data_IF_493640305025
#
_entry.id   IF_493640305025
#
_cell.length_a   1.000
_cell.length_b   1.000
_cell.length_c   1.000
_cell.angle_alpha   90.00
_cell.angle_beta   90.00
_cell.angle_gamma   90.00
#
_symmetry.space_group_name_H-M   'P 1'
#
loop_
_entity.id
_entity.type
_entity.pdbx_description
1 polymer ?
#
# COMPACT_ATOMS: atom_id res chain seq x y z
N UNK A 1 6.12 -26.71 -0.43
CA UNK A 1 6.63 -25.80 0.89
C UNK A 1 5.43 -24.85 0.86
N UNK A 2 4.24 -25.17 1.77
CA UNK A 2 3.17 -24.14 1.97
C UNK A 2 3.42 -22.97 2.23
N UNK A 3 3.77 -21.39 1.73
CA UNK A 3 3.55 -20.21 2.12
C UNK A 3 2.69 -20.26 2.67
N UNK A 4 3.27 -20.40 3.97
CA UNK A 4 2.14 -19.13 5.15
C UNK A 4 1.53 -18.13 4.22
N UNK A 5 0.34 -18.06 4.33
CA UNK A 5 -0.65 -16.52 4.06
C UNK A 5 -0.24 -15.69 5.60
N UNK A 6 0.45 -14.96 5.09
CA UNK A 6 0.19 -13.52 5.87
C UNK A 6 -1.58 -13.54 6.60
N UNK A 7 -1.30 -13.30 8.10
CA UNK A 7 -2.61 -13.34 8.53
C UNK A 7 -2.57 -11.37 9.53
N UNK A 8 -3.55 -10.81 9.40
CA UNK A 8 -3.36 -9.79 10.48
C UNK A 8 -3.27 -10.12 11.99
N UNK A 9 -2.80 -9.12 12.46
CA UNK A 9 -1.79 -9.25 13.74
C UNK A 9 -0.29 -10.59 13.90
N UNK A 10 0.38 -10.91 12.49
CA UNK A 10 1.28 -11.43 12.17
C UNK A 10 2.21 -10.53 11.91
N UNK A 11 3.63 -10.32 11.90
CA UNK A 11 4.58 -9.65 11.21
C UNK A 11 4.69 -9.90 9.83
N UNK A 12 4.86 -8.87 9.43
CA UNK A 12 5.12 -9.09 7.75
C UNK A 12 6.68 -9.46 7.81
N UNK A 13 7.01 -10.52 6.51
CA UNK A 13 8.31 -10.86 6.32
C UNK A 13 9.21 -9.59 5.38
N UNK A 14 10.21 -9.49 5.99
CA UNK A 14 11.00 -8.62 5.41
C UNK A 14 10.96 -8.64 4.18
N UNK A 15 11.21 -7.35 3.25
CA UNK A 15 11.71 -7.47 2.02
C UNK A 15 12.18 -6.16 1.68
N UNK A 16 12.91 -6.46 0.09
CA UNK A 16 13.32 -5.38 -0.47
C UNK A 16 13.12 -5.24 -1.88
N UNK A 17 13.31 -4.37 -2.29
CA UNK A 17 12.87 -3.83 -4.36
C UNK A 17 13.25 -2.62 -4.82
N UNK A 18 13.69 -2.57 -5.34
CA UNK A 18 13.47 -1.34 -5.73
C UNK A 18 12.39 -0.08 -6.28
N UNK A 19 12.63 0.76 -6.13
CA UNK A 19 11.02 1.48 -6.41
C UNK A 19 11.72 3.33 -7.37
N UNK A 20 10.66 3.74 -7.49
CA UNK A 20 10.85 4.91 -8.27
C UNK A 20 10.35 6.05 -7.05
N UNK A 21 11.46 6.70 -6.79
CA UNK A 21 10.91 7.72 -5.65
C UNK A 21 10.42 9.22 -6.25
N UNK A 22 9.87 9.62 -5.36
CA UNK A 22 9.04 11.12 -5.33
C UNK A 22 10.09 12.12 -6.68
N UNK A 23 11.28 12.07 -6.24
CA UNK A 23 12.03 13.14 -6.98
C UNK A 23 12.31 12.40 -8.40
N UNK A 24 12.37 11.06 -8.84
CA UNK A 24 12.62 10.10 -10.18
C UNK A 24 13.52 9.36 -9.85
N UNK A 25 14.11 9.55 -8.56
CA UNK A 25 15.59 9.03 -8.66
C UNK A 25 14.73 7.08 -8.39
N UNK A 26 16.12 6.46 -8.38
CA UNK A 26 15.69 4.95 -8.00
C UNK A 26 16.52 4.73 -7.06
N UNK A 27 15.72 3.74 -5.91
CA UNK A 27 16.36 3.58 -4.86
C UNK A 27 15.53 2.07 -4.28
N UNK A 28 16.90 1.16 -3.83
CA UNK A 28 16.17 0.15 -3.07
C UNK A 28 15.60 0.48 -1.78
N UNK A 29 14.38 0.10 -1.21
CA UNK A 29 13.59 0.31 -0.16
C UNK A 29 13.21 -1.44 0.23
N UNK A 30 12.93 -1.01 1.42
CA UNK A 30 13.09 -2.52 2.30
C UNK A 30 11.97 -1.79 2.95
N UNK A 31 11.10 -3.00 4.03
CA UNK A 31 10.26 -2.84 5.05
C UNK A 31 10.93 -2.24 6.38
N UNK A 32 11.99 -2.44 6.64
CA UNK A 32 12.64 -2.24 7.96
C UNK A 32 12.99 -0.37 7.49
N UNK A 33 12.96 0.21 6.56
CA UNK A 33 12.87 1.74 6.17
C UNK A 33 11.71 2.46 7.04
N UNK A 34 10.51 1.55 7.06
CA UNK A 34 9.31 2.15 7.73
C UNK A 34 9.26 1.87 8.96
N UNK A 35 9.78 1.14 9.83
CA UNK A 35 9.98 0.78 11.39
C UNK A 35 10.37 1.90 12.22
N UNK A 36 9.17 2.40 13.31
CA UNK A 36 8.49 3.33 13.86
C UNK A 36 7.55 4.09 13.12
N UNK A 37 7.12 3.97 12.43
CA UNK A 37 6.12 4.40 11.35
C UNK A 37 4.98 4.15 11.24
N UNK A 38 3.71 4.03 10.82
CA UNK A 38 2.46 3.32 9.98
C UNK A 38 2.97 3.45 8.63
N UNK A 39 2.48 2.67 7.81
CA UNK A 39 2.65 2.13 6.44
C UNK A 39 1.65 1.59 6.08
N UNK A 40 1.12 2.13 5.11
CA UNK A 40 -0.22 2.07 4.23
C UNK A 40 0.50 1.16 2.85
N UNK A 41 0.77 0.56 2.64
CA UNK A 41 1.07 -0.33 1.48
C UNK A 41 0.30 -0.78 0.58
N UNK A 42 0.21 -0.48 -0.67
CA UNK A 42 -1.03 -0.73 -1.52
C UNK A 42 -0.58 -1.67 -2.67
N UNK A 43 -0.86 -2.77 -3.47
CA UNK A 43 -1.03 -2.87 -4.63
C UNK A 43 -2.08 -2.44 -5.63
N UNK A 44 -1.10 -2.62 -6.87
CA UNK A 44 -2.73 -2.38 -8.30
C UNK A 44 -1.62 -3.54 -9.47
N UNK A 45 -2.54 -3.69 -10.26
CA UNK A 45 -2.31 -4.52 -11.53
C UNK A 45 -1.06 -4.42 -12.10
N UNK A 46 -1.08 -3.03 -12.62
CA UNK A 46 -0.64 -2.98 -13.91
C UNK A 46 -0.39 -1.20 -14.29
N UNK A 47 0.88 -0.87 -14.44
CA UNK A 47 1.32 0.22 -15.11
C UNK A 47 0.07 0.83 -16.66
N UNK A 48 0.11 1.95 -16.62
CA UNK A 48 -0.67 2.01 -18.12
C UNK A 48 -2.14 1.48 -17.94
N UNK A 49 -2.49 1.04 -17.80
CA UNK A 49 -4.26 0.60 -16.80
C UNK A 49 -5.34 2.16 -16.91
N UNK A 50 -6.84 1.58 -16.56
CA UNK A 50 -7.43 2.85 -16.40
C UNK A 50 -7.48 2.88 -14.87
N UNK A 51 -7.96 1.73 -13.96
CA UNK A 51 -8.04 1.99 -12.47
C UNK A 51 -7.03 2.88 -11.88
N UNK A 52 -5.98 2.35 -12.40
CA UNK A 52 -4.63 2.12 -11.44
C UNK A 52 -4.43 3.65 -11.27
N UNK A 53 -4.19 4.38 -12.55
CA UNK A 53 -4.02 5.89 -12.22
C UNK A 53 -4.63 6.96 -11.30
N UNK A 54 -6.04 6.36 -11.44
CA UNK A 54 -7.17 7.16 -10.35
C UNK A 54 -6.39 6.99 -9.04
N UNK A 55 -6.25 5.70 -9.02
CA UNK A 55 -5.94 5.30 -7.37
C UNK A 55 -4.26 5.99 -6.66
N UNK A 56 -3.57 5.72 -7.62
CA UNK A 56 -2.39 6.40 -7.35
C UNK A 56 -2.12 7.63 -7.01
N UNK A 57 -3.07 8.72 -8.18
CA UNK A 57 -3.35 9.75 -7.71
C UNK A 57 -4.32 10.25 -6.69
N UNK A 58 -5.19 9.67 -6.21
CA UNK A 58 -6.39 9.87 -5.40
C UNK A 58 -5.27 9.81 -4.03
N UNK A 59 -4.41 8.57 -3.56
CA UNK A 59 -3.78 8.53 -2.61
C UNK A 59 -2.25 10.05 -2.58
N UNK A 60 -1.50 10.20 -3.24
CA UNK A 60 -1.01 11.24 -4.04
C UNK A 60 -1.37 12.53 -3.37
N UNK A 61 -2.73 12.64 -3.76
CA UNK A 61 -3.52 14.42 -3.28
C UNK A 61 -3.48 14.00 -1.85
N UNK A 62 -3.70 12.77 -1.04
CA UNK A 62 -3.91 12.57 0.28
C UNK A 62 -3.18 12.34 0.71
N UNK A 63 -1.66 12.24 0.26
CA UNK A 63 -0.26 12.06 0.83
C UNK A 63 -0.45 12.79 2.28
N UNK A 64 -0.22 14.16 2.60
CA UNK A 64 -0.03 15.00 3.42
C UNK A 64 -1.22 14.30 4.62
N UNK A 65 -2.53 13.89 4.43
CA UNK A 65 -2.99 13.55 5.39
C UNK A 65 -2.75 12.41 6.20
N UNK A 66 -2.25 10.98 5.86
CA UNK A 66 -1.16 10.09 5.58
C UNK A 66 0.23 10.67 7.05
N UNK A 67 0.60 11.59 6.39
CA UNK A 67 2.05 12.11 7.26
C UNK A 67 1.34 12.89 8.40
N UNK A 68 0.40 13.61 8.47
CA UNK A 68 0.43 14.28 9.46
C UNK A 68 -0.49 13.29 10.47
N UNK A 69 -0.79 11.87 10.47
CA UNK A 69 -1.17 10.03 10.98
C UNK A 69 0.10 9.44 11.58
N UNK A 70 1.72 10.15 11.02
CA UNK A 70 2.74 9.58 11.23
C UNK A 70 2.88 8.20 10.26
N UNK A 71 1.65 8.30 9.27
CA UNK A 71 1.89 7.31 8.34
C UNK A 71 2.42 7.46 7.07
N UNK A 72 3.31 6.49 6.32
CA UNK A 72 3.84 6.49 5.30
C UNK A 72 3.10 5.48 4.09
N UNK A 73 3.07 5.92 2.86
CA UNK A 73 2.31 5.12 1.65
C UNK A 73 3.07 4.50 0.97
N UNK A 74 3.37 3.51 0.36
CA UNK A 74 3.81 2.81 -0.58
C UNK A 74 3.34 2.17 -1.30
N UNK A 75 3.49 2.35 -3.21
CA UNK A 75 2.63 1.48 -3.68
C UNK A 75 3.46 0.53 -4.65
N UNK A 76 2.94 -0.45 -4.87
CA UNK A 76 3.43 -1.46 -5.61
C UNK A 76 2.54 -1.88 -6.55
N UNK A 77 3.70 -2.31 -8.06
CA UNK A 77 2.89 -3.23 -8.97
C UNK A 77 3.85 -4.26 -9.39
N UNK A 78 4.12 -5.36 -10.37
CA UNK A 78 4.85 -6.39 -10.82
C UNK A 78 5.46 -5.80 -11.85
N UNK A 79 5.29 -4.45 -12.11
CA UNK A 79 6.42 -3.88 -13.17
C UNK A 79 7.19 -3.39 -12.99
N UNK A 80 8.64 -3.13 -14.03
CA UNK A 80 9.92 -2.40 -13.33
C UNK A 80 9.68 -0.71 -12.85
N UNK A 81 10.57 -0.42 -12.22
CA UNK A 81 10.63 0.66 -12.18
C UNK A 81 10.81 1.81 -13.25
N UNK A 82 11.76 1.34 -13.93
CA UNK A 82 11.52 2.01 -15.10
C UNK A 82 10.33 2.31 -16.25
N UNK A 83 9.30 1.13 -16.09
CA UNK A 83 7.59 1.35 -16.58
C UNK A 83 7.09 2.77 -15.70
N UNK A 84 7.43 2.43 -14.35
CA UNK A 84 6.65 3.76 -13.32
C UNK A 84 7.22 4.54 -13.95
N UNK A 85 8.64 5.11 -13.96
CA UNK A 85 9.29 6.20 -14.50
C UNK A 85 8.77 7.13 -15.55
N UNK A 86 8.60 5.84 -16.67
CA UNK A 86 8.10 6.27 -17.78
C UNK A 86 6.43 7.00 -18.05
N UNK A 87 5.98 5.73 -16.63
CA UNK A 87 4.49 6.20 -16.86
C UNK A 87 4.39 7.92 -16.14
N UNK A 88 4.97 7.79 -14.67
CA UNK A 88 5.07 9.30 -14.15
C UNK A 88 5.62 10.76 -14.83
N UNK A 89 6.36 10.13 -16.09
CA UNK A 89 6.18 11.61 -17.24
C UNK A 89 5.67 11.25 -18.48
N UNK A 90 4.56 10.53 -18.45
CA UNK A 90 4.04 10.40 -19.81
C UNK A 90 2.45 10.30 -19.14
N UNK A 91 1.71 10.25 -18.23
CA UNK A 91 0.11 10.16 -18.13
C UNK A 91 -0.04 9.86 -16.75
N UNK A 92 0.77 9.96 -15.94
CA UNK A 92 0.50 9.63 -13.99
C UNK A 92 0.50 10.87 -13.70
N UNK A 93 1.28 11.97 -14.23
CA UNK A 93 1.70 12.49 -13.32
C UNK A 93 2.76 12.40 -11.77
N UNK A 94 2.88 13.71 -11.52
CA UNK A 94 3.46 13.61 -9.94
C UNK A 94 2.81 12.65 -8.95
N UNK A 95 3.99 11.81 -8.46
CA UNK A 95 3.24 10.80 -7.34
C UNK A 95 4.35 11.22 -6.15
N UNK A 96 3.68 11.17 -4.81
CA UNK A 96 4.45 11.89 -3.26
C UNK A 96 5.03 10.88 -2.73
N UNK A 97 5.31 9.59 -3.00
CA UNK A 97 5.48 8.54 -2.23
C UNK A 97 6.25 7.46 -3.45
N UNK A 98 6.70 6.54 -2.93
CA UNK A 98 7.50 5.46 -3.85
C UNK A 98 6.89 4.77 -4.72
N UNK A 99 6.82 3.98 -5.96
CA UNK A 99 6.32 3.20 -6.80
C UNK A 99 7.16 2.18 -6.63
N UNK A 100 6.95 0.73 -5.51
CA UNK A 100 8.14 -0.34 -5.87
C UNK A 100 7.90 -1.17 -6.90
N UNK A 101 8.33 -1.61 -7.77
CA UNK A 101 8.60 -2.34 -8.97
C UNK A 101 8.88 -4.28 -8.20
N UNK A 102 7.88 -4.72 -8.02
CA UNK A 102 8.18 -6.40 -7.58
C UNK A 102 8.08 -7.37 -8.37
N UNK A 103 9.36 -7.12 -9.57
CA UNK A 103 9.28 -8.10 -10.81
C UNK A 103 9.54 -9.22 -10.84
N UNK A 104 9.75 -9.88 -9.19
CA UNK A 104 10.23 -10.83 -9.05
C UNK A 104 8.68 -11.71 -8.19
N UNK A 105 7.89 -10.74 -8.15
CA UNK A 105 6.65 -11.68 -7.36
C UNK A 105 6.89 -11.92 -5.90
N UNK A 106 8.00 -11.01 -5.23
CA UNK A 106 7.89 -11.83 -3.90
C UNK A 106 7.19 -10.76 -3.13
N UNK A 107 7.03 -9.88 -3.29
CA UNK A 107 6.23 -8.50 -2.09
C UNK A 107 4.81 -9.13 -2.19
N UNK A 108 4.70 -9.15 -3.44
CA UNK A 108 2.70 -9.10 -3.89
C UNK A 108 2.65 -11.02 -3.53
N UNK A 109 3.38 -12.26 -3.76
CA UNK A 109 3.11 -13.73 -2.76
C UNK A 109 3.54 -13.53 -1.11
N UNK A 110 3.96 -12.22 -0.85
CA UNK A 110 4.09 -12.20 0.77
C UNK A 110 2.53 -11.84 1.30
N UNK A 111 2.02 -10.77 0.53
CA UNK A 111 0.73 -10.35 1.04
C UNK A 111 -0.31 -10.80 0.29
N UNK A 112 -0.19 -12.28 -0.09
CA UNK A 112 -1.40 -12.73 -1.08
C UNK A 112 -2.29 -12.54 -2.08
N UNK A 113 -1.38 -11.86 -2.76
CA UNK A 113 -2.51 -10.93 -3.84
C UNK A 113 -2.18 -10.83 -5.22
N UNK A 114 -0.68 -12.02 -5.35
CA UNK A 114 -0.33 -12.08 -7.05
C UNK A 114 -1.47 -13.25 -7.42
N UNK A 115 -2.07 -12.86 -8.62
CA UNK A 115 -2.75 -13.96 -9.42
C UNK A 115 -1.68 -14.87 -10.25
N UNK A 116 -1.08 -15.99 -10.12
CA UNK A 116 -0.32 -16.72 -10.54
C UNK A 116 -0.33 -16.76 -11.94
N UNK A 117 -1.52 -17.22 -12.49
CA UNK A 117 -1.64 -16.99 -14.21
C UNK A 117 -1.71 -15.95 -14.95
N UNK A 118 -1.44 -14.62 -14.23
CA UNK A 118 -1.41 -13.51 -14.77
C UNK A 118 -0.07 -13.02 -14.13
N UNK A 119 0.10 -13.07 -13.63
CA UNK A 119 1.83 -12.19 -13.23
C UNK A 119 1.45 -10.84 -12.79
N UNK A 120 0.28 -10.73 -12.18
CA UNK A 120 -0.56 -9.25 -12.16
C UNK A 120 -0.67 -9.30 -10.13
N UNK A 121 -0.77 -7.96 -9.82
CA UNK A 121 -0.99 -8.06 -8.02
C UNK A 121 -2.87 -7.64 -8.47
N UNK A 122 -3.87 -8.30 -7.48
CA UNK A 122 -4.97 -7.90 -6.64
C UNK A 122 -4.80 -6.38 -6.74
N UNK A 123 -5.91 -6.16 -6.39
CA UNK A 123 -6.08 -4.32 -5.32
C UNK A 123 -5.77 -4.71 -4.12
N UNK A 124 -4.90 -5.02 -3.85
CA UNK A 124 -4.66 -5.13 -1.79
C UNK A 124 -4.39 -3.70 -1.35
N UNK A 125 -4.98 -3.27 -0.04
CA UNK A 125 -4.47 -2.22 0.37
C UNK A 125 -4.21 -2.83 2.13
N UNK A 126 -2.79 -2.79 2.66
CA UNK A 126 -2.12 -3.23 4.09
C UNK A 126 -1.93 -2.32 4.50
N UNK A 127 -2.26 -2.12 5.89
CA UNK A 127 -1.94 -1.25 6.82
C UNK A 127 -1.18 -1.70 8.00
N UNK A 128 -0.01 -0.96 7.96
CA UNK A 128 1.28 -2.25 9.08
C UNK A 128 1.62 -0.91 10.18
N UNK A 129 1.54 -1.83 11.27
CA UNK A 129 2.13 -0.77 12.11
C UNK A 129 3.35 -0.58 12.88
N UNK A 130 3.69 0.48 13.15
CA UNK A 130 5.12 0.66 13.48
C UNK A 130 6.23 -0.49 13.72
N UNK A 131 5.37 -1.78 14.44
CA UNK A 131 6.53 -2.88 14.64
C UNK A 131 6.73 -3.86 13.57
N UNK A 132 6.20 -3.38 12.51
CA UNK A 132 5.98 -4.32 11.09
C UNK A 132 4.80 -5.06 11.31
N UNK A 133 4.01 -5.06 12.33
CA UNK A 133 2.73 -5.74 12.15
C UNK A 133 1.40 -5.38 11.29
N UNK A 134 0.93 -6.60 10.49
CA UNK A 134 0.00 -6.43 9.84
C UNK A 134 -1.01 -5.91 10.70
N UNK A 135 -1.94 -5.24 10.30
CA UNK A 135 -3.58 -4.53 11.24
C UNK A 135 -4.84 -4.88 10.49
N UNK A 136 -4.14 -4.14 9.07
CA UNK A 136 -5.69 -4.36 7.92
C UNK A 136 -5.18 -5.07 6.42
N UNK A 137 -6.24 -5.51 6.05
CA UNK A 137 -6.31 -5.57 4.67
C UNK A 137 -7.51 -5.96 4.10
N UNK A 138 -7.44 -5.22 3.19
CA UNK A 138 -8.70 -5.38 1.88
C UNK A 138 -8.16 -5.31 0.28
N UNK A 139 -8.54 -6.41 -0.21
CA UNK A 139 -8.54 -6.77 -1.44
C UNK A 139 -9.53 -6.82 -2.24
N UNK A 140 -9.51 -5.78 -3.62
CA UNK A 140 -10.59 -5.54 -4.14
C UNK A 140 -10.50 -6.17 -5.48
N UNK A 141 -11.28 -6.86 -6.34
CA UNK A 141 -11.03 -7.17 -7.76
C UNK A 141 -10.47 -6.45 -8.70
N UNK A 142 -9.95 -6.71 -9.99
CA UNK A 142 -9.60 -5.62 -10.74
C UNK A 142 -10.48 -4.91 -11.36
N UNK A 143 -11.36 -4.94 -11.47
CA UNK A 143 -12.58 -3.96 -11.83
C UNK A 143 -12.84 -3.19 -10.89
N UNK A 144 -12.65 -3.35 -9.52
CA UNK A 144 -13.23 -1.85 -8.45
C UNK A 144 -12.40 -1.52 -8.15
N UNK A 145 -12.01 -0.02 -7.64
CA UNK A 145 -11.43 0.58 -7.23
C UNK A 145 -11.23 0.65 -5.13
N UNK A 146 -10.57 1.30 -4.94
CA UNK A 146 -10.64 0.84 -4.01
C UNK A 146 -10.82 2.63 -3.22
N UNK A 147 -11.24 2.73 -1.62
CA UNK A 147 -11.24 4.40 -0.88
C UNK A 147 -10.01 4.25 -0.14
N UNK A 148 -9.94 5.72 -0.53
CA UNK A 148 -8.52 6.23 0.09
C UNK A 148 -9.26 7.09 1.33
N UNK A 149 -10.61 6.92 1.67
CA UNK A 149 -10.61 7.96 2.84
C UNK A 149 -11.14 6.63 3.78
N UNK A 150 -11.77 5.46 3.47
CA UNK A 150 -11.33 3.97 3.92
C UNK A 150 -10.51 4.04 4.53
N UNK A 151 -9.50 4.29 3.92
CA UNK A 151 -7.80 3.91 4.53
C UNK A 151 -7.38 4.57 5.47
N UNK A 152 -7.89 6.24 5.37
CA UNK A 152 -8.21 7.11 6.29
C UNK A 152 -8.44 6.74 7.89
N UNK A 153 -9.57 6.81 7.62
CA UNK A 153 -10.71 5.97 8.64
C UNK A 153 -10.15 4.84 9.45
N UNK A 154 -9.56 4.17 8.49
CA UNK A 154 -9.15 2.47 9.39
C UNK A 154 -8.49 2.88 10.04
N UNK A 155 -7.09 3.55 9.38
CA UNK A 155 -5.78 3.89 9.93
C UNK A 155 -5.85 4.50 11.42
N UNK A 156 -7.00 5.93 11.16
CA UNK A 156 -7.12 6.60 12.50
C UNK A 156 -7.74 5.97 13.75
N UNK A 157 -8.73 4.52 13.42
CA UNK A 157 -9.27 4.08 14.51
C UNK A 157 -8.43 2.84 14.73
N UNK A 158 -7.77 2.32 14.13
CA UNK A 158 -6.23 1.91 14.25
C UNK A 158 -5.22 2.70 15.58
N UNK A 159 -5.16 3.57 15.19
CA UNK A 159 -4.30 4.49 16.15
C UNK A 159 -4.72 5.38 17.29
N UNK A 160 -6.20 5.09 17.64
CA UNK A 160 -6.90 4.91 18.67
C UNK A 160 -6.72 4.32 20.15
N UNK A 161 -6.05 2.94 19.90
CA UNK A 161 -5.67 2.19 20.60
C UNK A 161 -6.85 1.47 21.25
N UNK A 162 -7.90 1.38 20.79
CA UNK A 162 -9.40 0.95 21.84
C UNK A 162 -10.38 0.51 20.67
N UNK A 163 -11.37 0.16 20.95
CA UNK A 163 -12.49 -0.70 20.91
C UNK A 163 -12.96 0.47 19.68
N UNK A 164 -13.72 0.37 18.98
CA UNK A 164 -14.39 1.37 17.64
C UNK A 164 -15.51 0.86 17.18
N UNK A 165 -16.92 1.12 17.83
CA UNK A 165 -18.19 0.84 16.58
C UNK A 165 -17.86 0.83 15.25
N UNK A 166 -18.82 0.18 14.70
CA UNK A 166 -19.15 -0.01 13.15
C UNK A 166 -19.26 1.22 12.75
N UNK A 167 -18.81 1.66 12.06
CA UNK A 167 -18.63 3.32 11.06
C UNK A 167 -18.16 4.06 11.87
N UNK A 168 -17.34 3.26 12.78
CA UNK A 168 -16.67 4.58 13.79
C UNK A 168 -15.66 5.90 12.62
N UNK A 169 -15.92 7.02 13.03
CA UNK A 169 -14.93 8.06 12.55
C UNK A 169 -14.35 9.02 13.58
N UNK A 170 -13.63 9.35 13.08
CA UNK A 170 -12.83 10.58 14.26
C UNK A 170 -13.41 11.80 15.06
N UNK A 171 -13.78 11.55 16.34
CA UNK A 171 -14.63 12.31 17.10
C UNK A 171 -15.84 11.62 17.73
N UNK A 172 -15.86 10.43 16.95
CA UNK A 172 -16.72 9.20 17.68
C UNK A 172 -16.38 8.79 18.96
N UNK A 173 -17.20 8.55 19.62
CA UNK A 173 -17.05 8.17 21.03
C UNK A 173 -16.34 6.58 20.83
N UNK A 174 -15.61 6.11 21.59
CA UNK A 174 -14.81 4.68 21.67
C UNK A 174 -15.86 4.17 22.54
N UNK A 175 -15.81 2.47 22.34
CA UNK A 175 -16.18 1.45 22.95
C UNK A 175 -14.97 1.16 24.29
N UNK A 176 -15.73 0.87 25.30
CA UNK A 176 -14.80 1.09 26.93
C UNK A 176 -14.49 -0.94 26.85
#
# INVERSE_FOLDING_TARGET
>A
MECETLQIGQKVSEFQAQALMADGSFKDVKLADYKGKWLVLFFYPLDFTFVCPTEIQSFSRHYEDFKKLGAEVLSCSTDSVYSHKAWVENGLGKVKFPILGDTNHKVSKTFNVLLQDKGIALRGTFIIDPNGVLKSATVNDLPVGRSVEETLRTLQALQTGKLTGCGWKPGDKTLD
#
